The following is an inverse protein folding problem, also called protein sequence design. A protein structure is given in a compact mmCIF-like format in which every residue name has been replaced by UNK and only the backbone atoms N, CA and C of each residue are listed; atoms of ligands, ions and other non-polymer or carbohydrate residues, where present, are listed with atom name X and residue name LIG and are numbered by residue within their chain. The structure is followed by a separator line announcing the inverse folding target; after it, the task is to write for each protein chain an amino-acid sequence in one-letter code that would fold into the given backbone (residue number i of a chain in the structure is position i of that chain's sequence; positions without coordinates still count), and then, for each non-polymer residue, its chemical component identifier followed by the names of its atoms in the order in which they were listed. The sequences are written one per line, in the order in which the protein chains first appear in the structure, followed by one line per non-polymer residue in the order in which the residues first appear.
data_IF_866430300346
#
_entry.id   IF_866430300346
#
_cell.length_a   1.000
_cell.length_b   1.000
_cell.length_c   1.000
_cell.angle_alpha   90.00
_cell.angle_beta   90.00
_cell.angle_gamma   90.00
#
_symmetry.space_group_name_H-M   'P 1'
#
loop_
_entity.id
_entity.type
_entity.pdbx_description
1 polymer ?
#
# COMPACT_ATOMS: atom_id res chain seq x y z
N UNK A 1 -14.83 13.25 24.60
CA UNK A 1 -14.06 13.94 23.46
C UNK A 1 -13.44 13.27 22.51
N UNK A 2 -13.57 14.00 21.49
CA UNK A 2 -13.00 13.49 19.93
C UNK A 2 -11.42 13.15 20.47
N UNK A 3 -10.89 13.95 20.82
CA UNK A 3 -9.43 13.83 21.13
C UNK A 3 -8.69 12.91 22.16
N UNK A 4 -10.37 12.59 23.24
CA UNK A 4 -9.77 11.80 24.30
C UNK A 4 -10.59 10.20 23.88
N UNK A 5 -11.17 9.61 22.44
CA UNK A 5 -11.42 8.57 21.62
C UNK A 5 -10.44 8.74 20.68
N UNK A 6 -9.62 9.31 20.21
CA UNK A 6 -8.55 9.15 19.39
C UNK A 6 -7.14 9.28 20.58
N UNK A 7 -7.22 9.25 21.91
CA UNK A 7 -6.03 9.12 22.45
C UNK A 7 -5.71 7.22 23.41
N UNK A 8 -7.37 7.18 23.60
CA UNK A 8 -7.71 5.20 23.90
C UNK A 8 -7.52 4.93 22.27
N UNK A 9 -7.73 5.37 21.17
CA UNK A 9 -7.47 4.61 19.71
C UNK A 9 -5.82 4.76 19.72
N UNK A 10 -5.32 5.61 20.09
CA UNK A 10 -3.75 5.55 20.49
C UNK A 10 -3.23 3.83 21.01
N UNK A 11 -3.97 4.37 22.38
CA UNK A 11 -3.40 2.85 23.41
C UNK A 11 -3.85 1.80 22.75
N UNK A 12 -5.27 1.23 22.28
CA UNK A 12 -5.65 0.51 21.74
C UNK A 12 -4.61 -0.10 20.40
N UNK A 13 -3.57 1.26 19.41
CA UNK A 13 -2.82 0.89 18.40
C UNK A 13 -1.53 0.21 18.71
N UNK A 14 -1.22 1.22 20.26
CA UNK A 14 -0.05 0.36 21.35
C UNK A 14 -0.22 -1.17 21.46
N UNK A 15 -1.30 -1.54 21.92
CA UNK A 15 -1.80 -3.09 22.54
C UNK A 15 -1.75 -4.18 20.81
N UNK A 16 -1.72 -3.37 20.07
CA UNK A 16 -1.88 -3.94 18.43
C UNK A 16 -3.54 -4.17 18.22
N UNK A 17 -4.40 -4.26 19.44
CA UNK A 17 -6.02 -3.95 18.93
C UNK A 17 -6.28 -3.10 17.91
N UNK A 18 -5.91 -3.23 16.50
CA UNK A 18 -5.95 -2.54 15.75
C UNK A 18 -7.38 -2.36 14.98
N UNK A 19 -7.87 -3.31 15.36
CA UNK A 19 -9.55 -3.00 14.91
C UNK A 19 -10.45 -2.37 15.94
N UNK A 20 -9.90 -2.49 17.62
CA UNK A 20 -10.23 -1.38 17.97
C UNK A 20 -10.36 0.31 18.15
N UNK A 21 -8.84 0.41 17.69
CA UNK A 21 -8.26 1.46 16.96
C UNK A 21 -9.02 2.27 16.19
N UNK A 22 -9.07 0.74 14.91
CA UNK A 22 -10.34 1.52 13.62
C UNK A 22 -11.51 2.24 14.40
N UNK A 23 -12.33 1.61 15.52
CA UNK A 23 -13.31 2.16 15.48
C UNK A 23 -13.21 3.06 16.59
N UNK A 24 -12.67 3.09 17.27
CA UNK A 24 -12.48 4.21 18.53
C UNK A 24 -11.89 5.82 17.00
N UNK A 25 -11.22 5.45 16.41
CA UNK A 25 -10.77 6.65 15.61
C UNK A 25 -11.91 6.85 14.63
N UNK A 26 -12.55 6.03 14.42
CA UNK A 26 -14.26 6.42 13.33
C UNK A 26 -14.79 7.43 14.34
N UNK A 27 -15.15 6.66 15.35
CA UNK A 27 -15.86 7.59 16.44
C UNK A 27 -15.83 8.76 16.70
N UNK A 28 -13.90 9.31 16.91
CA UNK A 28 -13.55 10.25 16.79
C UNK A 28 -13.60 11.36 15.56
N UNK A 29 -13.93 10.95 14.70
CA UNK A 29 -14.01 11.54 13.34
C UNK A 29 -15.32 11.58 13.36
N UNK A 30 -16.63 11.16 13.85
CA UNK A 30 -17.90 11.30 14.28
C UNK A 30 -17.88 12.16 14.47
N UNK A 31 -17.36 12.56 15.57
CA UNK A 31 -17.16 13.52 16.56
C UNK A 31 -16.37 15.01 16.20
N UNK A 32 -14.97 15.13 15.32
CA UNK A 32 -14.69 16.03 15.01
C UNK A 32 -14.01 15.49 13.81
N UNK A 33 -14.79 15.50 12.58
CA UNK A 33 -14.20 15.20 10.69
C UNK A 33 -13.49 15.96 10.52
N UNK A 34 -12.26 17.28 10.63
CA UNK A 34 -11.98 17.98 10.45
C UNK A 34 -10.53 17.88 11.14
N UNK A 35 -10.49 16.99 11.73
CA UNK A 35 -9.14 16.38 12.41
C UNK A 35 -7.76 15.62 11.25
N UNK A 36 -7.12 16.28 10.50
CA UNK A 36 -6.27 15.62 9.87
C UNK A 36 -5.63 14.41 10.26
N UNK A 37 -5.02 14.50 11.54
CA UNK A 37 -5.03 13.56 12.18
C UNK A 37 -5.36 12.03 12.65
N UNK A 38 -6.48 12.04 12.87
CA UNK A 38 -7.32 11.42 13.15
C UNK A 38 -7.71 10.07 11.74
N UNK A 39 -7.88 10.55 10.66
CA UNK A 39 -7.55 10.12 9.26
C UNK A 39 -6.36 9.07 9.59
N UNK A 40 -5.12 10.09 9.30
CA UNK A 40 -3.76 9.94 9.27
C UNK A 40 -3.20 8.54 10.09
N UNK A 41 -4.14 8.40 11.94
CA UNK A 41 -3.53 7.45 12.10
C UNK A 41 -4.55 6.37 11.88
N UNK A 42 -6.42 6.85 11.62
CA UNK A 42 -6.56 5.86 11.29
C UNK A 42 -6.38 4.66 9.72
N UNK A 43 -5.80 5.23 9.07
CA UNK A 43 -5.05 4.89 7.74
C UNK A 43 -3.98 3.98 8.36
N UNK A 44 -3.27 3.89 9.29
CA UNK A 44 -2.19 3.44 9.87
C UNK A 44 -2.71 1.74 10.83
N UNK A 45 -3.72 2.42 11.23
CA UNK A 45 -4.41 1.22 11.92
C UNK A 45 -5.00 0.25 10.75
N UNK A 46 -5.55 0.53 9.44
CA UNK A 46 -5.66 0.00 8.65
C UNK A 46 -5.01 -1.06 7.77
N UNK A 47 -3.71 -0.27 7.59
CA UNK A 47 -2.09 -0.72 7.09
C UNK A 47 -1.50 -2.28 8.00
N UNK A 48 -2.18 -2.00 8.90
CA UNK A 48 -1.99 -3.25 9.92
C UNK A 48 -2.74 -4.36 9.83
N UNK A 49 -3.74 -3.86 9.40
CA UNK A 49 -4.88 -5.03 9.84
C UNK A 49 -4.80 -5.73 8.54
N UNK A 50 -3.86 -5.39 7.39
CA UNK A 50 -3.72 -5.69 6.11
C UNK A 50 -4.88 -5.93 4.92
N UNK A 51 -5.71 -6.00 5.83
CA UNK A 51 -6.92 -6.34 4.83
C UNK A 51 -7.74 -5.02 4.08
N UNK A 52 -7.77 -3.70 4.32
CA UNK A 52 -8.10 -2.40 4.46
C UNK A 52 -7.06 -1.37 3.63
N UNK A 53 -6.10 -2.15 3.00
CA UNK A 53 -5.57 -1.13 2.33
C UNK A 53 -6.28 -0.37 1.31
N UNK A 54 -7.10 -0.42 0.77
CA UNK A 54 -8.02 0.60 -0.16
C UNK A 54 -8.29 1.81 1.08
N UNK A 55 -9.08 1.31 2.32
CA UNK A 55 -9.47 2.13 3.18
C UNK A 55 -8.59 3.06 3.47
N UNK A 56 -7.34 2.44 3.87
CA UNK A 56 -6.41 3.27 4.20
C UNK A 56 -5.45 4.28 2.74
N UNK A 57 -5.46 3.89 2.45
CA UNK A 57 -5.38 4.97 0.97
C UNK A 57 -6.44 6.20 1.20
N UNK A 58 -7.81 5.93 1.04
CA UNK A 58 -8.70 6.77 1.32
C UNK A 58 -8.66 7.88 2.52
N UNK A 59 -8.53 7.41 3.40
CA UNK A 59 -8.06 7.87 4.67
C UNK A 59 -7.05 9.05 4.55
N UNK A 60 -6.14 8.18 4.22
CA UNK A 60 -4.76 9.08 4.30
C UNK A 60 -4.71 10.24 2.66
N UNK A 61 -5.56 9.90 1.75
CA UNK A 61 -5.83 11.02 0.94
C UNK A 61 -6.44 12.24 1.53
N UNK A 62 -7.45 11.79 2.20
CA UNK A 62 -8.30 12.40 3.20
C UNK A 62 -7.79 13.29 4.09
N UNK A 63 -6.64 13.36 4.75
CA UNK A 63 -6.11 13.18 5.59
C UNK A 63 -5.04 14.53 5.00
N UNK A 64 -4.58 14.48 3.50
CA UNK A 64 -3.69 15.23 2.85
C UNK A 64 -4.61 16.52 2.18
N UNK A 65 -5.28 16.44 2.23
CA UNK A 65 -6.87 17.21 1.96
C UNK A 65 -7.29 18.50 2.70
N UNK A 66 -6.92 17.66 3.85
CA UNK A 66 -7.27 18.28 4.98
C UNK A 66 -6.37 19.14 5.73
N UNK A 67 -4.97 18.90 5.97
CA UNK A 67 -3.28 19.36 5.98
C UNK A 67 -2.77 18.72 4.84
N UNK A 68 -2.46 19.45 3.85
CA UNK A 68 -1.49 18.81 2.81
C UNK A 68 0.13 19.03 3.46
N UNK A 69 0.52 20.10 4.48
CA UNK A 69 1.51 19.63 5.41
C UNK A 69 1.53 18.26 5.83
N UNK A 70 0.94 17.72 6.38
CA UNK A 70 1.13 15.98 7.25
C UNK A 70 1.70 15.61 6.92
N UNK A 71 3.08 15.11 6.65
CA UNK A 71 4.00 14.29 6.11
C UNK A 71 3.39 12.91 6.46
N UNK A 72 2.92 12.46 8.22
CA UNK A 72 2.24 11.16 8.22
C UNK A 72 1.38 10.84 7.26
N UNK A 73 0.48 11.40 6.68
CA UNK A 73 -0.29 11.20 5.85
C UNK A 73 0.01 10.57 4.17
N UNK A 74 1.26 11.47 3.89
CA UNK A 74 2.06 10.85 3.00
C UNK A 74 2.68 9.71 3.04
N UNK A 75 2.97 9.28 3.73
CA UNK A 75 3.93 8.09 4.45
C UNK A 75 2.78 7.09 4.76
N UNK A 76 1.68 7.61 4.98
CA UNK A 76 0.27 6.17 5.44
C UNK A 76 0.19 6.00 3.68
N UNK A 77 -0.31 6.75 2.85
CA UNK A 77 -0.65 6.82 1.28
C UNK A 77 -0.02 6.01 0.55
N UNK A 78 1.56 6.29 0.86
CA UNK A 78 2.46 5.72 0.29
C UNK A 78 2.61 4.14 0.60
N UNK A 79 2.68 3.93 1.66
CA UNK A 79 2.45 2.37 2.31
C UNK A 79 1.40 1.80 1.78
N UNK A 80 0.12 2.25 2.17
CA UNK A 80 -1.24 1.76 1.89
C UNK A 80 -0.83 1.45 0.47
N UNK A 81 -0.66 2.19 -0.36
CA UNK A 81 -0.43 1.76 -1.84
C UNK A 81 0.80 0.77 -2.37
N UNK A 82 2.12 0.97 -1.92
CA UNK A 82 2.52 -0.42 -1.33
C UNK A 82 2.19 -1.93 -1.45
N UNK A 83 1.15 -1.83 -0.67
CA UNK A 83 0.51 -2.91 -0.48
C UNK A 83 -0.21 -3.41 -1.24
N UNK A 84 -0.82 -2.39 -2.23
CA UNK A 84 -2.04 -2.73 -3.16
C UNK A 84 -1.07 -2.91 -4.67
N UNK A 85 0.25 -2.73 -4.54
CA UNK A 85 1.32 -2.92 -5.57
C UNK A 85 1.22 -1.83 -6.71
N UNK A 86 0.46 -0.98 -6.03
CA UNK A 86 0.81 0.55 -6.82
C UNK A 86 1.89 1.46 -6.87
N UNK A 87 3.25 1.13 -7.20
CA UNK A 87 4.62 1.20 -6.78
C UNK A 87 4.44 2.77 -7.58
N UNK A 88 4.00 2.85 -8.29
CA UNK A 88 4.18 4.26 -8.88
C UNK A 88 3.08 5.33 -8.20
N UNK A 89 1.91 4.85 -8.16
CA UNK A 89 1.40 5.92 -7.12
C UNK A 89 1.82 6.12 -5.59
N UNK A 90 2.55 5.34 -4.93
CA UNK A 90 3.42 5.12 -3.74
C UNK A 90 4.24 5.91 -4.10
N UNK A 91 5.40 5.78 -5.10
CA UNK A 91 6.46 6.75 -5.19
C UNK A 91 5.91 8.47 -5.23
N UNK A 92 5.27 8.82 -5.94
CA UNK A 92 4.61 10.44 -6.19
C UNK A 92 4.18 10.59 -4.94
N UNK A 93 3.54 9.96 -3.98
CA UNK A 93 3.03 9.96 -2.63
C UNK A 93 4.12 10.39 -1.52
N UNK A 94 4.82 9.20 -1.46
CA UNK A 94 6.34 9.60 -0.54
C UNK A 94 7.34 10.90 -1.08
N UNK A 95 7.66 10.99 -2.30
CA UNK A 95 8.31 11.93 -2.85
C UNK A 95 7.67 13.72 -2.21
N UNK A 96 6.49 13.41 -2.75
CA UNK A 96 5.99 14.70 -2.27
C UNK A 96 5.89 14.92 0.06
N UNK A 97 5.82 13.51 0.27
CA UNK A 97 5.83 13.80 1.52
C UNK A 97 7.75 14.11 2.10
N UNK A 98 8.31 13.50 1.56
CA UNK A 98 9.84 13.83 1.19
C UNK A 98 10.33 15.41 1.43
N UNK A 99 9.67 15.94 0.25
CA UNK A 99 9.75 17.80 -0.40
C UNK A 99 9.33 17.83 1.14
N UNK A 100 8.43 17.81 1.78
CA UNK A 100 8.28 18.58 2.79
C UNK A 100 8.62 18.58 4.39
N UNK A 101 9.17 16.84 4.36
CA UNK A 101 9.88 16.76 5.60
C UNK A 101 11.51 15.98 5.30
N UNK A 102 12.46 16.00 4.70
CA UNK A 102 13.50 15.83 3.53
C UNK A 102 14.58 15.03 4.62
N UNK A 103 14.42 15.23 5.90
CA UNK A 103 15.25 14.96 6.89
C UNK A 103 14.67 13.28 7.42
N UNK A 104 13.31 13.40 7.33
CA UNK A 104 12.55 12.08 7.36
C UNK A 104 13.32 10.24 6.62
N UNK A 105 14.20 9.48 6.56
CA UNK A 105 14.34 8.71 6.01
C UNK A 105 14.04 7.61 5.78
N UNK A 106 13.01 7.15 6.44
CA UNK A 106 11.36 6.80 6.15
C UNK A 106 11.22 6.86 4.54
N UNK A 107 11.23 7.91 3.60
CA UNK A 107 10.63 8.42 2.61
C UNK A 107 11.58 7.77 1.72
N UNK A 108 12.95 8.29 1.91
CA UNK A 108 13.91 7.40 0.86
C UNK A 108 14.07 5.89 1.18
N UNK A 109 14.05 5.37 1.94
CA UNK A 109 13.77 4.10 2.07
C UNK A 109 12.39 3.13 1.28
N UNK A 110 11.38 3.93 1.53
CA UNK A 110 9.98 3.29 0.70
C UNK A 110 10.15 3.88 -1.07
N UNK A 111 10.71 5.03 -1.43
CA UNK A 111 10.98 5.48 -2.59
C UNK A 111 12.02 4.56 -3.46
N UNK A 112 12.89 3.88 -2.83
CA UNK A 112 13.79 3.23 -3.37
C UNK A 112 13.50 1.72 -3.32
N UNK A 113 12.58 1.54 -2.58
CA UNK A 113 11.57 0.30 -2.44
C UNK A 113 11.04 0.51 -3.69
N UNK A 114 10.11 1.51 -3.62
CA UNK A 114 9.42 1.37 -4.95
C UNK A 114 9.57 1.41 -6.75
N UNK A 115 11.02 2.25 -6.43
CA UNK A 115 12.11 2.08 -7.46
C UNK A 115 12.23 0.88 -7.67
N UNK A 116 12.49 0.09 -6.85
CA UNK A 116 13.19 -1.49 -7.16
C UNK A 116 11.71 -2.40 -7.61
N UNK A 117 10.59 -2.65 -6.72
CA UNK A 117 9.52 -3.28 -7.71
C UNK A 117 8.78 -2.37 -8.82
N UNK A 118 8.62 -1.32 -9.09
CA UNK A 118 8.87 -0.89 -10.31
C UNK A 118 9.43 -1.39 -11.75
N UNK A 119 10.94 -1.36 -11.09
CA UNK A 119 12.10 -2.04 -12.28
C UNK A 119 11.86 -3.58 -12.69
N UNK A 120 11.50 -3.90 -11.38
CA UNK A 120 10.98 -5.66 -11.69
C UNK A 120 9.95 -5.82 -12.43
N UNK A 121 8.57 -5.03 -12.16
CA UNK A 121 7.46 -4.94 -12.92
C UNK A 121 8.17 -5.13 -14.66
N UNK A 122 8.69 -3.68 -15.02
CA UNK A 122 9.15 -3.48 -16.37
C UNK A 122 9.77 -4.73 -16.96
N UNK A 123 10.76 -5.37 -16.06
CA UNK A 123 12.19 -6.32 -16.71
C UNK A 123 10.87 -7.89 -17.11
N UNK A 124 9.59 -7.99 -16.06
CA UNK A 124 8.46 -8.91 -16.33
C UNK A 124 7.85 -8.77 -17.97
N UNK A 125 7.54 -7.37 -17.87
CA UNK A 125 6.87 -7.16 -19.08
C UNK A 125 7.58 -7.16 -20.63
N UNK A 126 8.90 -7.35 -20.45
CA UNK A 126 10.41 -7.42 -21.58
C UNK A 126 10.36 -9.07 -21.51
N UNK A 127 9.74 -10.40 -20.93
CA UNK A 127 9.87 -11.35 -21.36
C UNK A 127 9.79 -11.89 -22.47
N UNK A 128 9.45 -11.71 -23.67
CA UNK A 128 8.90 -12.71 -24.87
C UNK A 128 8.38 -13.81 -24.06
N UNK A 129 7.19 -14.07 -24.96
CA UNK A 129 5.83 -15.50 -24.41
C UNK A 129 7.26 -16.52 -24.75
N UNK A 130 6.87 -17.04 -23.30
CA UNK A 130 7.81 -18.53 -23.28
C UNK A 130 6.84 -19.64 -24.22
N UNK A 131 7.59 -19.80 -25.25
CA UNK A 131 7.30 -20.47 -26.26
C UNK A 131 7.25 -22.24 -25.50
N UNK A 132 5.87 -22.27 -25.55
CA UNK A 132 5.18 -23.64 -25.34
C UNK A 132 6.30 -24.64 -25.51
N UNK A 133 6.98 -25.39 -24.99
CA UNK A 133 7.74 -26.62 -25.61
C UNK A 133 6.96 -27.78 -25.90
N UNK A 134 6.43 -27.65 -26.80
CA UNK A 134 5.81 -29.05 -27.86
C UNK A 134 7.01 -30.23 -27.72
N UNK A 135 6.84 -31.04 -26.59
CA UNK A 135 7.84 -31.84 -27.16
C UNK A 135 7.65 -32.73 -27.77
N UNK A 136 8.62 -33.01 -28.90
CA UNK A 136 8.73 -33.46 -30.39
C UNK A 136 8.01 -35.49 -29.56
N UNK A 137 6.42 -35.70 -30.19
CA UNK A 137 6.34 -37.22 -30.13
C UNK A 137 7.73 -37.60 -31.08
N UNK A 138 8.21 -38.81 -30.82
CA UNK A 138 8.66 -39.45 -31.86
C UNK A 138 7.99 -40.49 -32.94
N UNK A 139 8.71 -40.11 -33.70
CA UNK A 139 7.72 -41.10 -34.94
C UNK A 139 8.62 -42.55 -34.63
N UNK A 140 7.11 -43.42 -35.00
CA UNK A 140 7.52 -45.14 -34.58
C UNK A 140 7.10 -45.12 -36.35
N UNK A 141 7.96 -46.41 -36.67
CA UNK A 141 8.13 -46.67 -38.40
C UNK A 141 7.14 -47.62 -38.78
N UNK A 142 6.44 -46.87 -39.76
CA UNK A 142 4.96 -47.69 -40.85
C UNK A 142 5.94 -49.11 -41.32
N UNK A 143 5.02 -50.12 -41.26
CA UNK A 143 5.44 -51.45 -42.00
C UNK A 143 4.04 -52.35 -42.04
N UNK A 144 3.83 -53.28 -42.86
CA UNK A 144 3.47 -53.09 -43.99
C UNK A 144 1.59 -53.43 -45.17
N UNK A 145 1.98 -53.26 -46.22
CA UNK A 145 -0.08 -53.82 -46.95
C UNK A 145 0.32 -55.07 -46.60
N UNK A 146 -0.78 -56.09 -46.68
CA UNK A 146 -0.97 -56.93 -46.56
C UNK A 146 -1.80 -57.10 -48.29
N UNK A 147 -1.79 -57.66 -49.16
CA UNK A 147 -2.09 -57.67 -49.86
C UNK A 147 -3.87 -58.23 -50.18
#
# INVERSE_FOLDING_TARGET
MAKELAAQAKEAFVDDDFDVAVDLYSKAIDLDPSCADFFADRAQAYIKLQNFTAEAVADAKKAIELDPSLTKAYLRKGTACMKLEEYRTAKTALEKGASIAPSESKFKKLIDECNLRIAEEEKDLVQPPVKVDQTPVPAEPAKPKFR
#
